data_IF_350786900403
#
_entry.id   IF_350786900403
#
_cell.length_a   1.000
_cell.length_b   1.000
_cell.length_c   1.000
_cell.angle_alpha   90.00
_cell.angle_beta   90.00
_cell.angle_gamma   90.00
#
_symmetry.space_group_name_H-M   'P 1'
#
loop_
_entity.id
_entity.type
_entity.pdbx_description
1 polymer ?
#
# COMPACT_ATOMS: atom_id res chain seq x y z
N UNK A 1 20.02 -39.16 -11.21
CA UNK A 1 19.27 -39.65 -10.07
C UNK A 1 20.73 -40.48 -9.24
N UNK A 2 20.68 -40.38 -8.02
CA UNK A 2 21.91 -40.82 -7.12
C UNK A 2 22.25 -42.38 -7.36
N UNK A 3 23.39 -43.08 -7.13
CA UNK A 3 24.08 -42.50 -5.92
C UNK A 3 25.76 -43.06 -5.81
N UNK A 4 26.67 -42.68 -5.40
CA UNK A 4 27.85 -42.47 -4.91
C UNK A 4 28.87 -42.94 -6.17
N UNK A 5 30.26 -43.46 -6.28
CA UNK A 5 31.29 -43.54 -4.99
C UNK A 5 32.58 -43.12 -6.15
N UNK A 6 33.43 -42.51 -5.44
CA UNK A 6 34.61 -42.22 -4.15
C UNK A 6 35.27 -40.30 -4.12
N UNK A 7 35.64 -40.04 -3.53
CA UNK A 7 36.49 -38.56 -3.41
C UNK A 7 37.55 -38.65 -3.20
N UNK A 8 38.26 -37.79 -3.61
CA UNK A 8 39.79 -36.96 -2.57
C UNK A 8 39.35 -35.39 -2.57
N UNK A 9 40.14 -34.61 -1.48
CA UNK A 9 39.97 -33.13 -1.04
C UNK A 9 40.96 -32.74 -1.97
N UNK A 10 40.66 -31.44 -2.47
CA UNK A 10 41.37 -30.33 -1.87
C UNK A 10 40.47 -29.05 -1.95
N UNK A 11 41.24 -28.11 -1.14
CA UNK A 11 40.18 -26.68 -0.49
C UNK A 11 40.47 -25.38 -1.30
N UNK A 12 39.88 -24.96 -1.74
CA UNK A 12 39.99 -23.48 -2.40
C UNK A 12 39.11 -22.81 -1.57
N UNK A 13 39.52 -21.81 -0.06
CA UNK A 13 38.68 -21.13 1.05
C UNK A 13 38.78 -19.59 0.71
N UNK A 14 37.51 -19.33 0.53
CA UNK A 14 37.44 -17.40 0.91
C UNK A 14 36.44 -17.34 2.21
N UNK A 15 36.95 -17.27 2.87
CA UNK A 15 36.11 -17.27 4.37
C UNK A 15 36.06 -15.96 4.54
N UNK A 16 34.34 -15.38 4.02
CA UNK A 16 33.70 -14.65 5.20
C UNK A 16 33.17 -15.01 6.65
N UNK A 17 33.90 -14.51 7.37
CA UNK A 17 33.50 -14.55 8.77
C UNK A 17 32.15 -14.09 9.65
N UNK A 18 31.58 -15.07 9.72
CA UNK A 18 30.22 -14.73 10.86
C UNK A 18 30.96 -13.50 12.00
N UNK A 19 29.94 -12.75 12.67
CA UNK A 19 28.79 -12.73 12.78
C UNK A 19 28.07 -10.97 12.87
N UNK A 20 27.32 -10.50 12.75
CA UNK A 20 25.79 -11.13 12.49
C UNK A 20 24.58 -10.12 11.65
N UNK A 21 23.47 -10.74 11.20
CA UNK A 21 22.55 -9.93 11.15
C UNK A 21 21.19 -10.70 10.70
N UNK A 22 20.43 -10.52 11.51
CA UNK A 22 19.04 -11.14 11.79
C UNK A 22 17.95 -10.78 10.65
N UNK A 23 18.33 -10.75 9.47
CA UNK A 23 17.53 -10.61 8.25
C UNK A 23 16.20 -11.53 8.52
N UNK A 24 14.92 -10.78 9.20
CA UNK A 24 13.44 -11.05 9.11
C UNK A 24 12.93 -11.56 7.70
N UNK A 25 12.85 -13.31 7.38
CA UNK A 25 12.35 -13.24 6.29
C UNK A 25 11.22 -13.10 5.94
N UNK A 26 10.85 -11.72 5.64
CA UNK A 26 9.04 -11.52 5.37
C UNK A 26 8.67 -12.61 3.83
N UNK A 27 7.92 -13.26 4.45
CA UNK A 27 6.96 -13.60 3.37
C UNK A 27 5.67 -12.91 2.56
N UNK A 28 6.40 -12.41 1.57
CA UNK A 28 6.17 -11.90 0.17
C UNK A 28 4.89 -12.40 -0.02
N UNK A 29 3.97 -12.85 0.46
CA UNK A 29 2.26 -13.27 0.14
C UNK A 29 2.27 -12.64 -1.29
N UNK A 30 2.33 -14.21 -2.32
CA UNK A 30 1.65 -13.83 -3.78
C UNK A 30 0.85 -12.57 -4.30
N UNK A 31 0.51 -12.04 -4.79
CA UNK A 31 -0.66 -11.41 -5.32
C UNK A 31 -2.19 -11.27 -4.55
N UNK A 32 -2.16 -11.08 -3.86
CA UNK A 32 -3.20 -10.00 -3.02
C UNK A 32 -3.50 -8.99 -4.31
N UNK A 33 -4.89 -9.74 -5.13
CA UNK A 33 -5.88 -9.26 -6.18
C UNK A 33 -5.48 -7.47 -5.74
N UNK A 34 -5.15 -6.73 -6.63
CA UNK A 34 -5.17 -4.77 -6.70
C UNK A 34 -6.20 -4.50 -6.66
N UNK A 35 -7.43 -4.72 -6.18
CA UNK A 35 -8.59 -4.30 -6.10
C UNK A 35 -8.98 -3.90 -7.13
N UNK A 36 -9.36 -4.56 -8.58
CA UNK A 36 -9.96 -3.98 -10.10
C UNK A 36 -9.69 -3.29 -10.64
N UNK A 37 -8.77 -2.43 -10.73
CA UNK A 37 -8.57 -1.39 -11.36
C UNK A 37 -8.60 -1.39 -12.60
N UNK A 38 -9.15 -0.27 -13.50
CA UNK A 38 -8.89 -0.52 -14.58
C UNK A 38 -7.75 -0.36 -15.20
N UNK A 39 -7.17 -1.86 -16.41
CA UNK A 39 -5.89 -1.45 -16.46
C UNK A 39 -5.79 -0.99 -18.24
N UNK A 40 -6.72 -0.35 -18.49
CA UNK A 40 -7.40 0.34 -19.37
C UNK A 40 -7.26 2.11 -19.17
N UNK A 41 -6.69 2.93 -20.16
CA UNK A 41 -6.68 4.16 -19.50
C UNK A 41 -8.08 4.90 -20.30
N UNK A 42 -8.71 5.46 -19.29
CA UNK A 42 -9.89 6.04 -19.89
C UNK A 42 -9.70 7.15 -20.83
N UNK A 43 -10.39 7.14 -21.90
CA UNK A 43 -10.62 8.38 -22.85
C UNK A 43 -11.47 9.64 -22.33
N UNK A 44 -11.38 10.60 -22.00
CA UNK A 44 -12.05 12.01 -21.31
C UNK A 44 -13.00 12.26 -22.50
N UNK A 45 -13.89 12.15 -23.18
CA UNK A 45 -14.46 12.95 -24.28
C UNK A 45 -14.72 14.34 -23.57
N UNK A 46 -15.02 15.55 -24.79
CA UNK A 46 -15.11 16.75 -24.56
C UNK A 46 -14.37 17.64 -23.33
N UNK A 47 -13.08 17.01 -23.09
CA UNK A 47 -12.14 17.55 -21.81
C UNK A 47 -12.97 16.99 -20.46
N UNK A 48 -13.95 16.16 -20.46
CA UNK A 48 -14.71 15.51 -19.17
C UNK A 48 -15.83 16.60 -18.72
N UNK A 49 -16.05 17.32 -18.89
CA UNK A 49 -17.40 18.34 -18.95
C UNK A 49 -18.81 17.69 -18.80
N UNK A 50 -18.91 16.83 -19.41
CA UNK A 50 -20.18 16.34 -18.99
C UNK A 50 -20.37 15.61 -17.41
N UNK A 51 -19.17 14.96 -17.27
CA UNK A 51 -18.64 14.22 -16.19
C UNK A 51 -18.88 15.12 -15.29
N UNK A 52 -17.98 16.39 -15.33
CA UNK A 52 -18.02 17.36 -14.52
C UNK A 52 -19.16 17.74 -14.07
N UNK A 53 -20.35 18.20 -14.49
CA UNK A 53 -21.46 18.43 -14.36
C UNK A 53 -22.47 17.63 -14.06
N UNK A 54 -22.26 15.99 -13.97
CA UNK A 54 -22.62 15.04 -13.35
C UNK A 54 -22.35 14.73 -12.06
N UNK A 55 -21.05 15.36 -11.87
CA UNK A 55 -20.27 14.79 -10.51
C UNK A 55 -20.58 16.36 -9.71
N UNK A 56 -21.36 17.25 -10.32
CA UNK A 56 -21.19 18.77 -9.56
C UNK A 56 -20.12 19.67 -9.64
N UNK A 57 -20.29 20.50 -10.71
CA UNK A 57 -19.45 21.35 -10.54
C UNK A 57 -18.64 21.87 -9.47
N UNK A 58 -19.48 22.35 -8.34
CA UNK A 58 -19.12 22.44 -6.92
C UNK A 58 -18.01 21.29 -6.63
N UNK A 59 -18.38 20.27 -6.38
CA UNK A 59 -17.59 18.89 -6.07
C UNK A 59 -16.21 19.09 -6.32
N UNK A 60 -16.12 18.94 -7.96
CA UNK A 60 -15.42 18.98 -8.63
C UNK A 60 -14.12 20.13 -8.57
N UNK A 61 -14.73 21.42 -8.19
CA UNK A 61 -13.50 22.73 -8.18
C UNK A 61 -12.91 22.37 -6.76
N UNK A 62 -13.08 21.34 -5.46
CA UNK A 62 -12.42 21.30 -5.06
C UNK A 62 -11.11 20.78 -5.28
N UNK A 63 -11.02 19.64 -6.22
CA UNK A 63 -9.90 19.06 -6.86
C UNK A 63 -9.43 19.99 -8.02
N UNK A 64 -10.00 20.72 -8.75
CA UNK A 64 -9.43 21.88 -9.30
C UNK A 64 -8.17 23.29 -8.54
N UNK A 65 -9.11 23.52 -7.39
CA UNK A 65 -8.23 24.06 -6.49
C UNK A 65 -6.77 23.59 -6.32
N UNK A 66 -6.77 22.11 -5.96
CA UNK A 66 -5.68 21.46 -5.58
C UNK A 66 -4.73 21.09 -6.39
N UNK A 67 -5.59 21.20 -8.08
CA UNK A 67 -4.51 20.71 -8.64
C UNK A 67 -3.99 21.36 -9.43
N UNK A 68 -3.80 22.75 -9.00
CA UNK A 68 -3.32 24.42 -9.64
C UNK A 68 -4.18 23.81 -11.38
N UNK A 69 -5.44 23.72 -11.32
CA UNK A 69 -6.60 24.06 -12.12
C UNK A 69 -5.77 23.39 -13.21
N UNK A 70 -4.94 21.73 -13.45
CA UNK A 70 -4.69 21.17 -14.23
C UNK A 70 -6.18 19.68 -14.35
N UNK A 71 -6.65 20.09 -15.44
CA UNK A 71 -8.36 18.93 -15.39
C UNK A 71 -7.99 17.09 -15.09
N UNK A 72 -6.79 17.02 -15.31
CA UNK A 72 -6.87 15.56 -15.53
C UNK A 72 -6.04 15.17 -14.24
N UNK A 73 -5.24 15.84 -13.49
CA UNK A 73 -4.66 16.22 -12.06
C UNK A 73 -6.11 15.72 -11.37
N UNK A 74 -7.01 16.71 -11.44
CA UNK A 74 -8.20 17.15 -10.64
C UNK A 74 -8.78 15.47 -10.59
N UNK A 75 -9.18 14.89 -12.22
CA UNK A 75 -9.74 14.18 -12.45
C UNK A 75 -8.85 12.72 -11.42
N UNK A 76 -6.92 12.55 -11.24
CA UNK A 76 -6.62 12.04 -10.15
C UNK A 76 -6.57 11.94 -9.17
N UNK A 77 -6.84 12.85 -8.24
CA UNK A 77 -7.11 12.84 -7.13
C UNK A 77 -9.10 13.22 -6.72
N UNK A 78 -9.54 12.97 -7.31
CA UNK A 78 -10.93 12.63 -7.27
C UNK A 78 -10.89 11.18 -7.20
N UNK A 79 -10.55 10.02 -8.27
CA UNK A 79 -10.68 9.11 -7.97
C UNK A 79 -9.50 8.99 -7.06
N UNK A 80 -8.06 8.75 -7.13
CA UNK A 80 -7.25 8.92 -5.22
C UNK A 80 -8.47 8.94 -4.15
N UNK A 81 -9.27 9.84 -3.93
CA UNK A 81 -10.11 10.25 -2.64
C UNK A 81 -10.94 9.07 -2.89
N UNK A 82 -11.58 8.84 -3.91
CA UNK A 82 -12.80 8.13 -3.88
C UNK A 82 -12.36 6.47 -3.30
N UNK A 83 -10.88 6.29 -4.09
CA UNK A 83 -10.09 4.85 -3.89
C UNK A 83 -9.95 4.91 -2.11
N UNK A 84 -8.79 6.25 -1.65
CA UNK A 84 -8.68 6.14 -0.35
C UNK A 84 -10.39 6.22 1.22
N UNK A 85 -11.02 6.27 -0.03
CA UNK A 85 -12.70 6.61 1.32
C UNK A 85 -12.82 4.83 0.99
N UNK A 86 -12.78 4.19 0.31
CA UNK A 86 -13.22 2.90 -0.37
C UNK A 86 -12.08 2.42 0.72
N UNK A 87 -11.02 2.37 0.46
CA UNK A 87 -10.04 1.16 1.78
C UNK A 87 -10.22 1.47 2.73
N UNK A 88 -10.95 2.57 3.41
CA UNK A 88 -11.30 3.00 4.74
C UNK A 88 -12.33 2.29 5.11
N UNK A 89 -13.30 2.17 4.20
CA UNK A 89 -14.60 1.48 4.99
C UNK A 89 -14.74 0.20 5.26
N UNK A 90 -13.72 -0.90 5.18
CA UNK A 90 -14.08 -2.29 5.77
C UNK A 90 -12.84 -1.42 7.33
N UNK A 91 -12.17 -0.88 7.62
CA UNK A 91 -11.59 -0.62 9.37
C UNK A 91 -12.54 0.39 10.19
N UNK A 92 -13.35 1.07 9.64
CA UNK A 92 -14.25 1.43 10.00
C UNK A 92 -15.26 0.70 10.44
N UNK A 93 -15.66 -0.33 8.92
CA UNK A 93 -16.90 -0.87 9.63
C UNK A 93 -16.95 -2.06 10.89
N UNK A 94 -15.42 -2.35 11.22
CA UNK A 94 -15.20 -3.38 11.94
C UNK A 94 -14.95 -2.60 13.31
N UNK A 95 -14.23 -1.31 13.40
CA UNK A 95 -14.37 -0.45 14.46
C UNK A 95 -15.98 0.12 14.96
N UNK A 96 -16.55 0.41 14.03
CA UNK A 96 -18.01 0.62 14.35
C UNK A 96 -18.99 -0.31 14.60
N UNK A 97 -18.55 -1.90 14.68
CA UNK A 97 -19.13 -3.03 15.20
C UNK A 97 -18.68 -3.68 16.47
N UNK A 98 -16.95 -3.59 16.23
CA UNK A 98 -16.55 -3.78 17.48
C UNK A 98 -16.94 -2.67 18.87
N UNK A 99 -16.76 -1.34 18.71
CA UNK A 99 -16.96 -0.47 19.68
C UNK A 99 -19.26 -0.53 19.75
N UNK A 100 -20.13 -1.13 19.15
CA UNK A 100 -20.89 -0.87 19.49
C UNK A 100 -21.51 -2.47 20.21
N UNK A 101 -20.71 -3.13 20.13
CA UNK A 101 -20.57 -4.56 20.40
C UNK A 101 -20.17 -4.60 22.14
N UNK A 102 -19.13 -4.05 21.77
CA UNK A 102 -18.21 -3.88 23.82
C UNK A 102 -19.11 -2.72 24.42
N UNK A 103 -19.53 -1.87 23.88
CA UNK A 103 -20.91 -1.06 24.70
C UNK A 103 -21.99 -1.36 25.33
N UNK A 104 -22.55 -2.52 24.10
CA UNK A 104 -23.71 -3.35 24.49
C UNK A 104 -23.27 -4.09 25.54
N UNK A 105 -22.11 -5.20 25.57
CA UNK A 105 -21.90 -5.65 26.66
C UNK A 105 -22.06 -5.34 27.93
N UNK A 106 -21.78 -3.77 28.06
CA UNK A 106 -21.28 -3.28 29.29
C UNK A 106 -22.61 -2.78 29.81
N UNK A 107 -23.91 -2.34 28.54
CA UNK A 107 -24.92 -1.70 29.04
C UNK A 107 -26.02 -2.95 29.80
N UNK A 108 -25.62 -4.27 29.10
CA UNK A 108 -26.38 -5.30 29.27
C UNK A 108 -25.80 -6.09 30.96
N UNK A 109 -24.49 -5.47 31.28
CA UNK A 109 -23.92 -5.91 32.60
C UNK A 109 -24.49 -4.87 33.83
N UNK A 110 -24.83 -3.26 33.30
CA UNK A 110 -24.65 -2.41 34.06
C UNK A 110 -26.22 -2.14 34.38
N UNK A 111 -27.39 -2.32 33.41
CA UNK A 111 -28.47 -2.03 33.25
C UNK A 111 -29.34 -3.21 32.95
N UNK A 112 -29.53 -3.63 32.27
CA UNK A 112 -30.90 -5.31 31.95
C UNK A 112 -30.20 -5.83 30.21
N UNK A 113 -30.66 -7.07 30.04
CA UNK A 113 -30.78 -7.50 28.61
C UNK A 113 -31.05 -6.24 27.46
N UNK A 114 -32.43 -5.64 27.88
CA UNK A 114 -33.21 -4.87 27.01
C UNK A 114 -33.30 -3.75 27.69
N UNK A 115 -31.47 -2.79 27.47
CA UNK A 115 -31.05 -1.63 28.22
C UNK A 115 -31.94 -0.50 26.98
N UNK A 116 -31.86 -0.81 25.61
CA UNK A 116 -32.17 0.17 24.92
C UNK A 116 -33.75 0.96 24.90
N UNK A 117 -34.66 0.46 25.86
CA UNK A 117 -36.35 0.83 26.55
C UNK A 117 -36.04 0.47 27.80
N UNK A 118 -34.77 0.16 29.02
CA UNK A 118 -34.83 0.41 29.90
C UNK A 118 -35.08 1.67 30.75
N UNK A 119 -36.23 2.34 31.72
CA UNK A 119 -36.34 3.64 32.03
C UNK A 119 -35.08 4.30 32.82
N UNK A 120 -34.37 3.60 33.43
CA UNK A 120 -32.65 3.95 33.91
C UNK A 120 -31.78 4.60 33.11
N UNK A 121 -31.16 3.49 31.98
CA UNK A 121 -30.65 3.94 30.66
C UNK A 121 -31.21 5.03 30.14
N UNK A 122 -32.85 5.36 30.11
CA UNK A 122 -33.04 6.38 28.82
C UNK A 122 -33.24 7.58 30.07
N UNK A 123 -33.44 7.79 30.92
CA UNK A 123 -33.10 8.61 31.92
C UNK A 123 -31.71 9.38 31.77
N UNK A 124 -30.65 8.78 31.88
CA UNK A 124 -29.25 9.11 31.54
C UNK A 124 -29.26 9.89 30.12
N UNK A 125 -29.60 9.72 28.79
CA UNK A 125 -29.92 10.01 27.66
C UNK A 125 -30.29 11.71 27.76
N UNK A 126 -29.63 12.61 27.09
CA UNK A 126 -29.98 13.84 26.67
C UNK A 126 -30.75 13.56 25.55
N UNK A 127 -31.82 14.45 24.87
CA UNK A 127 -32.24 14.87 24.25
C UNK A 127 -32.19 14.09 22.71
N UNK A 128 -30.72 14.52 22.66
CA UNK A 128 -30.26 14.51 21.34
C UNK A 128 -30.35 12.51 20.84
N UNK A 129 -28.89 12.25 22.15
CA UNK A 129 -29.44 10.62 22.22
C UNK A 129 -30.34 9.95 22.41
N UNK A 130 -31.47 10.45 22.81
CA UNK A 130 -32.88 9.89 23.16
C UNK A 130 -33.52 9.70 22.03
N UNK A 131 -33.95 10.63 21.04
CA UNK A 131 -34.06 10.74 20.10
C UNK A 131 -33.27 9.97 18.65
N UNK A 132 -31.98 9.92 18.98
CA UNK A 132 -31.43 8.95 18.23
C UNK A 132 -31.60 7.08 18.48
N UNK A 133 -31.98 7.10 19.43
CA UNK A 133 -32.19 6.10 20.15
C UNK A 133 -33.55 5.00 19.51
N UNK A 134 -34.53 6.30 19.74
CA UNK A 134 -35.69 6.12 19.37
C UNK A 134 -35.94 5.72 18.36
N UNK A 135 -35.61 7.01 16.96
CA UNK A 135 -35.25 6.31 15.71
C UNK A 135 -34.56 5.41 15.41
N UNK A 136 -33.50 4.64 16.55
CA UNK A 136 -33.20 2.75 16.10
C UNK A 136 -34.63 2.06 16.08
N UNK A 137 -34.72 2.31 17.44
CA UNK A 137 -35.88 1.19 17.52
C UNK A 137 -37.09 1.46 16.83
N UNK A 138 -37.83 2.67 16.06
CA UNK A 138 -38.53 2.61 15.29
C UNK A 138 -37.94 1.93 13.98
N UNK A 139 -36.78 1.48 13.29
CA UNK A 139 -36.20 1.14 12.35
C UNK A 139 -36.00 -0.25 12.25
N UNK A 140 -35.74 -1.06 14.24
CA UNK A 140 -35.13 -2.28 13.74
C UNK A 140 -36.22 -3.33 13.55
N UNK A 141 -35.98 -4.36 13.22
CA UNK A 141 -36.70 -5.43 12.65
C UNK A 141 -38.20 -6.25 13.66
N UNK A 142 -37.12 -5.53 15.05
CA UNK A 142 -38.02 -6.63 16.32
C UNK A 142 -37.18 -5.30 17.35
N UNK A 143 -38.06 -5.79 18.27
CA UNK A 143 -37.84 -4.55 19.66
C UNK A 143 -36.73 -5.89 20.80
N UNK A 144 -35.65 -6.80 19.60
CA UNK A 144 -34.40 -7.34 20.46
C UNK A 144 -33.47 -6.32 20.35
N UNK A 145 -32.98 -6.04 21.34
CA UNK A 145 -31.91 -5.49 21.19
C UNK A 145 -30.87 -5.34 20.44
N UNK A 146 -30.36 -6.55 20.03
CA UNK A 146 -30.08 -7.18 18.67
C UNK A 146 -29.64 -6.25 17.63
N UNK A 147 -30.86 -6.44 17.07
CA UNK A 147 -31.58 -5.57 16.03
C UNK A 147 -31.26 -3.89 16.14
N UNK A 148 -31.99 -3.83 17.54
CA UNK A 148 -31.11 -2.25 17.63
C UNK A 148 -30.35 -1.65 17.84
N UNK A 149 -29.42 -2.54 17.84
CA UNK A 149 -27.72 -1.78 18.17
C UNK A 149 -27.14 -2.33 16.69
N UNK A 150 -27.97 -2.94 15.72
CA UNK A 150 -27.57 -2.79 14.56
C UNK A 150 -27.84 -2.12 13.71
N UNK A 151 -29.11 -1.13 13.99
CA UNK A 151 -29.45 0.28 13.61
C UNK A 151 -28.88 1.65 14.01
N UNK A 152 -28.86 1.37 14.84
CA UNK A 152 -27.84 2.38 15.76
C UNK A 152 -26.96 2.71 15.06
N UNK A 153 -26.38 3.82 14.91
CA UNK A 153 -25.36 4.31 14.02
C UNK A 153 -24.46 5.03 14.94
N UNK A 154 -22.70 4.88 14.25
CA UNK A 154 -21.50 5.04 15.09
C UNK A 154 -22.06 7.07 15.74
N UNK A 155 -22.69 7.71 15.32
CA UNK A 155 -23.19 9.20 15.87
C UNK A 155 -24.00 8.74 16.98
N UNK A 156 -24.55 7.80 17.63
CA UNK A 156 -24.79 7.82 18.83
C UNK A 156 -23.74 7.10 19.85
N UNK A 157 -23.23 6.10 19.14
CA UNK A 157 -22.00 5.67 20.33
C UNK A 157 -21.07 6.56 20.21
N UNK A 158 -20.48 7.28 19.66
CA UNK A 158 -19.16 8.22 19.52
C UNK A 158 -20.31 9.58 21.07
N UNK A 159 -21.13 9.95 20.66
CA UNK A 159 -21.88 11.04 21.57
C UNK A 159 -21.98 10.47 23.21
N UNK A 160 -21.97 9.42 22.83
CA UNK A 160 -21.73 8.71 24.69
C UNK A 160 -20.58 9.26 25.20
N UNK A 161 -19.43 9.06 24.94
CA UNK A 161 -18.17 9.95 25.36
C UNK A 161 -18.21 11.48 25.21
N UNK A 162 -19.18 12.21 25.71
CA UNK A 162 -19.19 13.28 26.29
C UNK A 162 -19.48 13.52 27.74
N UNK A 163 -18.86 14.96 27.75
CA UNK A 163 -18.63 15.42 28.93
C UNK A 163 -19.78 15.33 30.57
N UNK A 164 -20.82 15.25 29.21
CA UNK A 164 -22.66 14.90 29.51
C UNK A 164 -22.94 13.60 30.96
N UNK A 165 -21.94 12.86 29.92
CA UNK A 165 -21.99 11.44 30.52
C UNK A 165 -20.86 10.81 31.32
N UNK A 166 -19.79 11.62 31.25
CA UNK A 166 -18.95 11.06 31.95
C UNK A 166 -19.30 10.75 33.66
N UNK A 167 -19.88 11.63 34.39
CA UNK A 167 -20.18 10.84 35.94
C UNK A 167 -21.40 10.03 35.60
N UNK A 168 -22.28 9.72 34.61
CA UNK A 168 -23.59 8.78 34.68
C UNK A 168 -23.37 7.40 34.26
N UNK A 169 -22.08 7.43 32.94
CA UNK A 169 -21.69 5.99 32.49
C UNK A 169 -20.08 5.94 32.78
N UNK A 170 -18.99 6.66 32.36
CA UNK A 170 -17.72 6.56 32.55
C UNK A 170 -16.96 6.47 33.59
N UNK A 171 -16.99 7.59 34.62
CA UNK A 171 -16.15 7.64 35.64
C UNK A 171 -15.80 6.66 36.38
N UNK A 172 -16.87 5.89 36.58
CA UNK A 172 -16.20 4.32 37.13
C UNK A 172 -16.08 3.04 36.15
N UNK A 173 -16.66 3.38 35.19
CA UNK A 173 -16.85 2.13 34.10
C UNK A 173 -15.95 2.18 32.97
N UNK A 174 -15.33 3.03 32.60
CA UNK A 174 -14.34 2.88 31.14
C UNK A 174 -13.60 2.27 30.96
N UNK A 175 -12.81 1.63 32.03
CA UNK A 175 -11.79 0.46 31.91
C UNK A 175 -12.67 -1.05 32.11
N UNK A 176 -14.14 -1.06 32.15
CA UNK A 176 -14.87 -2.15 31.92
C UNK A 176 -14.96 -2.38 29.82
N UNK A 177 -14.72 -1.76 29.63
CA UNK A 177 -14.84 -1.53 27.94
C UNK A 177 -13.29 -1.20 27.15
N UNK A 178 -12.65 -0.85 27.77
CA UNK A 178 -11.47 -0.73 27.23
C UNK A 178 -9.99 -0.70 27.73
N UNK A 179 -10.15 -1.16 29.29
CA UNK A 179 -8.96 -2.17 30.10
C UNK A 179 -8.51 -0.64 31.11
N UNK A 180 -7.21 -0.85 31.11
CA UNK A 180 -6.88 -0.13 32.44
C UNK A 180 -5.73 0.90 31.88
N UNK A 181 -5.87 2.07 32.26
CA UNK A 181 -4.76 3.30 32.41
C UNK A 181 -5.39 3.67 30.94
N UNK A 182 -6.53 3.65 30.65
CA UNK A 182 -7.45 4.58 29.65
C UNK A 182 -8.20 5.61 29.85
N UNK A 183 -8.31 6.24 29.37
CA UNK A 183 -9.71 7.59 29.73
C UNK A 183 -10.47 8.09 29.01
N UNK A 184 -11.42 8.59 29.67
CA UNK A 184 -12.90 9.08 28.70
C UNK A 184 -12.40 9.67 27.76
N UNK A 185 -11.76 11.13 28.13
CA UNK A 185 -11.13 12.07 27.40
C UNK A 185 -10.38 11.70 26.39
N UNK A 186 -9.64 10.95 26.57
CA UNK A 186 -8.78 10.52 25.34
C UNK A 186 -9.51 9.35 24.27
N UNK A 187 -10.60 8.88 24.95
CA UNK A 187 -11.49 7.43 23.76
C UNK A 187 -12.03 8.52 23.10
N UNK A 188 -13.11 9.89 23.70
CA UNK A 188 -13.79 10.95 23.32
C UNK A 188 -13.29 11.18 21.89
N UNK A 189 -11.71 12.02 22.49
CA UNK A 189 -11.28 12.90 21.61
C UNK A 189 -10.63 11.43 20.15
N UNK A 190 -10.65 10.61 20.31
CA UNK A 190 -9.95 9.80 19.09
C UNK A 190 -11.46 9.39 18.44
N UNK A 191 -12.44 8.11 18.97
CA UNK A 191 -13.43 7.93 18.30
C UNK A 191 -14.41 9.38 17.41
N UNK A 192 -14.25 10.72 18.20
CA UNK A 192 -14.73 11.74 17.86
C UNK A 192 -13.99 12.02 16.50
N UNK A 193 -13.18 11.67 16.44
CA UNK A 193 -12.28 11.77 15.00
C UNK A 193 -12.16 11.08 14.05
N UNK A 194 -12.38 9.59 14.37
CA UNK A 194 -12.91 8.75 13.64
C UNK A 194 -14.37 8.58 12.84
N UNK A 195 -15.06 9.14 13.99
CA UNK A 195 -16.55 9.47 13.33
C UNK A 195 -16.56 10.67 12.19
N UNK A 196 -15.87 11.57 12.50
CA UNK A 196 -15.90 12.56 11.75
C UNK A 196 -15.45 12.20 10.31
N UNK A 197 -13.92 11.45 10.40
CA UNK A 197 -13.77 11.02 9.32
C UNK A 197 -14.52 9.54 8.09
N UNK A 198 -15.75 9.16 8.87
CA UNK A 198 -16.21 8.14 8.92
C UNK A 198 -17.42 8.61 8.22
N UNK A 199 -18.09 10.05 8.93
CA UNK A 199 -19.47 10.86 8.05
C UNK A 199 -19.00 11.64 7.10
N UNK A 200 -17.74 12.24 7.05
CA UNK A 200 -17.28 12.73 5.39
C UNK A 200 -17.24 11.53 4.49
N UNK A 201 -16.28 10.14 4.58
CA UNK A 201 -16.56 9.54 3.50
C UNK A 201 -18.06 9.08 3.10
N UNK A 202 -18.90 8.82 4.27
CA UNK A 202 -20.94 8.40 3.57
C UNK A 202 -21.00 10.30 3.21
N UNK A 203 -20.92 11.18 3.60
CA UNK A 203 -21.26 12.35 2.70
C UNK A 203 -20.53 12.04 1.25
N UNK A 204 -19.07 11.51 1.04
CA UNK A 204 -18.64 11.80 -0.08
C UNK A 204 -17.82 12.62 -0.28
N UNK A 205 -17.30 13.12 0.52
CA UNK A 205 -16.48 14.29 0.88
C UNK A 205 -15.00 14.27 0.61
N UNK A 206 -14.39 15.25 0.21
CA UNK A 206 -12.73 15.07 -0.01
C UNK A 206 -12.16 14.91 1.48
N UNK A 207 -11.04 13.42 1.92
CA UNK A 207 -10.73 13.47 2.77
C UNK A 207 -9.19 13.32 2.31
N UNK A 208 -8.83 14.41 1.60
CA UNK A 208 -6.96 14.19 1.19
C UNK A 208 -6.20 14.93 2.02
N UNK A 209 -7.29 16.24 2.72
CA UNK A 209 -6.38 16.86 3.50
C UNK A 209 -6.21 16.58 5.30
N UNK A 210 -6.62 15.53 5.50
CA UNK A 210 -6.08 14.90 7.06
C UNK A 210 -5.06 13.52 6.89
N UNK A 211 -5.14 13.96 8.40
CA UNK A 211 -3.67 12.75 8.29
C UNK A 211 -4.18 11.27 8.27
N UNK A 212 -4.38 11.00 7.46
CA UNK A 212 -4.87 9.70 7.42
C UNK A 212 -4.28 8.22 8.10
N UNK A 213 -3.08 8.27 7.92
CA UNK A 213 -2.48 7.04 8.66
C UNK A 213 -2.61 7.45 10.10
N UNK A 214 -2.33 8.71 10.89
CA UNK A 214 -2.71 9.23 12.22
C UNK A 214 -4.31 8.93 12.10
N UNK A 215 -5.35 8.96 11.85
CA UNK A 215 -6.38 8.46 12.14
C UNK A 215 -6.55 6.79 11.53
N UNK A 216 -5.79 6.30 10.78
CA UNK A 216 -6.17 4.89 11.04
C UNK A 216 -5.51 4.06 11.75
N UNK A 217 -4.25 4.94 12.29
CA UNK A 217 -3.57 4.09 13.74
C UNK A 217 -4.72 4.07 14.75
N UNK A 218 -5.33 5.06 15.32
CA UNK A 218 -6.24 5.15 16.10
C UNK A 218 -7.45 4.00 15.76
N UNK A 219 -7.88 4.11 15.22
CA UNK A 219 -9.07 3.00 14.51
C UNK A 219 -8.03 1.80 15.49
N UNK A 220 -6.91 1.40 14.85
CA UNK A 220 -6.66 0.12 15.00
C UNK A 220 -5.87 -0.11 16.53
N UNK A 221 -5.18 1.20 17.20
CA UNK A 221 -5.53 1.44 18.67
C UNK A 221 -6.58 1.02 19.58
N UNK A 222 -7.95 1.51 19.09
CA UNK A 222 -9.34 1.54 19.23
C UNK A 222 -9.74 0.17 19.38
N UNK A 223 -9.16 -0.94 18.47
CA UNK A 223 -9.59 -2.46 18.32
C UNK A 223 -9.25 -2.72 18.96
N UNK A 224 -7.68 -2.63 19.27
CA UNK A 224 -6.94 -3.11 20.01
C UNK A 224 -7.32 -3.13 21.33
N UNK A 225 -7.69 -2.03 22.40
CA UNK A 225 -8.19 -2.03 23.35
C UNK A 225 -9.67 -3.23 23.95
N UNK A 226 -10.09 -3.40 22.51
CA UNK A 226 -11.51 -3.93 22.41
C UNK A 226 -10.94 -5.69 22.40
N UNK A 227 -10.06 -5.71 21.85
CA UNK A 227 -9.46 -7.39 20.53
C UNK A 227 -8.21 -6.91 20.17
N UNK A 228 -7.80 -7.43 20.90
CA UNK A 228 -6.39 -7.25 20.30
C UNK A 228 -5.87 -7.93 18.81
N UNK A 229 -6.51 -9.40 18.79
CA UNK A 229 -6.99 -10.31 17.46
C UNK A 229 -7.52 -9.58 16.17
N UNK A 230 -9.00 -9.06 16.97
CA UNK A 230 -9.51 -8.39 15.79
C UNK A 230 -8.70 -7.03 15.22
N UNK A 231 -7.67 -6.47 16.10
CA UNK A 231 -6.95 -5.64 15.41
C UNK A 231 -5.99 -6.03 14.68
N UNK A 232 -5.37 -6.98 15.21
CA UNK A 232 -4.34 -7.89 14.01
C UNK A 232 -4.68 -8.37 12.15
N UNK A 233 -6.40 -8.78 12.76
CA UNK A 233 -7.00 -9.12 11.45
C UNK A 233 -7.42 -7.93 10.51
N UNK A 234 -7.68 -6.68 10.91
CA UNK A 234 -8.14 -5.52 10.70
C UNK A 234 -7.03 -5.14 9.52
N UNK A 235 -5.68 -4.95 10.39
CA UNK A 235 -4.37 -4.55 9.71
C UNK A 235 -3.66 -5.10 9.04
N UNK A 236 -4.25 -6.84 8.84
CA UNK A 236 -3.63 -7.85 7.70
C UNK A 236 -4.67 -7.72 6.82
N UNK A 237 -5.77 -7.24 6.73
CA UNK A 237 -6.83 -7.50 5.79
C UNK A 237 -7.12 -5.85 5.04
N UNK A 238 -6.49 -4.98 5.43
CA UNK A 238 -6.82 -3.83 4.89
C UNK A 238 -6.09 -3.21 3.23
N UNK A 239 -6.79 -2.73 2.60
CA UNK A 239 -6.13 -2.35 1.40
C UNK A 239 -5.45 -0.83 1.64
N UNK A 240 -5.60 -0.32 3.11
CA UNK A 240 -5.38 0.88 3.19
C UNK A 240 -3.83 1.60 2.54
N UNK A 241 -3.19 0.67 3.11
CA UNK A 241 -1.43 0.88 3.15
C UNK A 241 -1.27 1.21 2.01
N UNK A 242 -1.72 0.54 0.60
CA UNK A 242 -1.28 0.21 -0.33
C UNK A 242 -2.10 1.20 -1.36
N UNK A 243 -2.99 1.64 -1.32
CA UNK A 243 -3.92 2.56 -1.45
C UNK A 243 -3.46 4.00 -1.14
N UNK A 244 -2.81 4.37 -0.26
CA UNK A 244 -2.47 5.85 0.59
C UNK A 244 -0.94 5.98 -0.10
N UNK A 245 -0.59 4.84 -1.00
CA UNK A 245 1.06 5.08 -1.53
C UNK A 245 0.50 5.44 -2.67
N UNK A 246 -0.54 5.44 -3.17
CA UNK A 246 -1.01 5.45 -4.72
C UNK A 246 -0.72 6.80 -4.92
N UNK A 247 -0.80 7.85 -4.57
CA UNK A 247 -1.10 8.91 -4.80
C UNK A 247 -0.73 10.08 -5.71
N UNK A 248 -1.65 10.55 -6.71
CA UNK A 248 -1.03 11.08 -7.96
C UNK A 248 -0.32 12.10 -7.81
N UNK A 249 0.91 12.27 -8.85
CA UNK A 249 1.48 13.21 -9.07
C UNK A 249 0.93 14.27 -10.41
N UNK A 250 1.76 15.83 -10.24
CA UNK A 250 0.88 16.95 -10.80
C UNK A 250 1.93 17.27 -11.75
N UNK A 251 2.80 16.38 -11.91
CA UNK A 251 3.89 16.27 -13.07
C UNK A 251 3.78 14.81 -14.18
N UNK A 252 2.47 14.00 -13.91
CA UNK A 252 2.07 12.86 -14.49
C UNK A 252 2.82 11.21 -13.58
N UNK A 253 1.68 10.76 -13.45
CA UNK A 253 2.32 9.41 -13.15
C UNK A 253 1.56 9.04 -11.67
N UNK A 254 0.32 8.15 -11.61
CA UNK A 254 0.22 7.56 -10.33
C UNK A 254 1.48 7.01 -9.56
N UNK A 255 1.67 7.56 -8.11
CA UNK A 255 2.71 7.20 -7.50
C UNK A 255 3.04 5.80 -6.72
N UNK A 256 3.98 4.62 -6.94
CA UNK A 256 5.35 5.40 -7.06
C UNK A 256 5.68 5.84 -8.44
N UNK A 257 6.37 6.52 -8.34
CA UNK A 257 6.91 7.48 -9.99
C UNK A 257 8.54 6.01 -10.10
N UNK A 258 8.82 5.99 -11.58
CA UNK A 258 10.14 5.48 -11.67
C UNK A 258 10.98 6.11 -11.50
N UNK A 259 10.97 7.38 -11.13
CA UNK A 259 11.84 8.41 -10.87
C UNK A 259 12.02 7.95 -9.18
N UNK A 260 11.30 7.36 -8.18
CA UNK A 260 11.37 7.46 -6.92
C UNK A 260 11.86 5.50 -6.70
N UNK A 261 12.48 4.46 -7.79
CA UNK A 261 12.67 3.21 -7.79
C UNK A 261 13.95 2.71 -8.73
N UNK A 262 14.28 3.92 -9.39
CA UNK A 262 15.73 3.35 -10.19
C UNK A 262 16.85 3.33 -8.96
N UNK A 263 17.91 2.11 -9.21
CA UNK A 263 19.01 2.19 -8.43
C UNK A 263 19.73 2.98 -9.58
N UNK A 264 21.01 3.64 -8.88
CA UNK A 264 21.94 4.92 -9.94
C UNK A 264 22.74 4.01 -9.30
N UNK A 265 23.49 3.01 -9.08
CA UNK A 265 24.71 2.56 -9.51
C UNK A 265 24.81 1.55 -10.81
N UNK A 266 25.17 2.62 -11.49
CA UNK A 266 25.59 2.13 -13.24
C UNK A 266 26.34 2.71 -13.80
N UNK A 267 27.11 2.07 -14.73
CA UNK A 267 28.22 2.81 -15.46
C UNK A 267 27.79 2.53 -17.17
N UNK A 268 28.05 3.62 -18.25
CA UNK A 268 27.78 3.34 -19.53
C UNK A 268 29.14 2.71 -19.84
N UNK A 269 29.15 2.06 -20.33
CA UNK A 269 30.19 1.30 -21.02
C UNK A 269 30.52 0.70 -22.89
N UNK A 270 31.57 0.75 -23.16
CA UNK A 270 31.90 0.43 -24.36
C UNK A 270 31.58 -0.53 -24.91
N UNK A 271 30.83 -1.38 -26.26
CA UNK A 271 30.78 -3.10 -26.51
C UNK A 271 32.10 -3.59 -26.54
N UNK A 272 33.31 -2.77 -26.57
CA UNK A 272 34.52 -3.15 -27.03
C UNK A 272 35.22 -3.04 -25.70
N UNK A 273 34.82 -2.79 -24.34
CA UNK A 273 35.37 -2.72 -23.31
C UNK A 273 36.18 -4.00 -22.79
N UNK A 274 37.07 -4.45 -22.49
CA UNK A 274 37.88 -5.87 -21.82
C UNK A 274 36.56 -6.50 -20.73
N UNK A 275 36.51 -7.63 -20.64
CA UNK A 275 35.77 -8.44 -19.39
C UNK A 275 36.56 -7.75 -17.71
N UNK A 276 38.22 -7.63 -18.05
CA UNK A 276 39.68 -7.31 -17.17
C UNK A 276 39.21 -5.58 -16.52
N UNK A 277 38.72 -4.73 -17.61
CA UNK A 277 38.35 -2.95 -17.17
C UNK A 277 37.21 -3.14 -16.74
N UNK A 278 36.08 -3.68 -16.66
CA UNK A 278 35.17 -3.69 -16.08
C UNK A 278 34.87 -2.66 -14.80
N UNK A 279 33.93 -1.71 -14.86
CA UNK A 279 33.78 -0.60 -13.78
C UNK A 279 33.35 -1.48 -12.26
N UNK A 280 33.33 -0.83 -11.33
CA UNK A 280 32.78 -1.83 -9.87
C UNK A 280 31.47 -1.73 -10.22
N UNK A 281 30.52 -1.11 -10.20
CA UNK A 281 28.98 -0.58 -10.51
C UNK A 281 28.36 -1.50 -10.46
N UNK A 282 27.05 -2.09 -9.87
CA UNK A 282 26.16 -3.07 -10.37
C UNK A 282 25.38 -3.41 -11.38
N UNK A 283 25.32 -2.43 -12.19
CA UNK A 283 24.46 -2.41 -13.39
C UNK A 283 25.28 -1.58 -14.68
N UNK A 284 25.99 -2.00 -15.65
CA UNK A 284 26.39 -2.11 -16.44
C UNK A 284 25.85 -1.85 -17.83
N UNK A 285 25.81 -0.49 -19.01
CA UNK A 285 25.05 -0.24 -19.68
C UNK A 285 25.77 -0.02 -21.16
N UNK A 286 25.82 -1.03 -21.96
CA UNK A 286 26.35 -1.40 -22.84
C UNK A 286 26.30 -0.59 -24.16
N UNK A 287 26.64 -0.05 -24.85
CA UNK A 287 26.32 1.38 -25.57
C UNK A 287 27.25 1.30 -27.05
N UNK A 288 27.22 1.38 -28.02
CA UNK A 288 27.65 1.13 -29.30
C UNK A 288 27.24 2.87 -29.98
N UNK A 289 26.30 2.94 -30.51
CA UNK A 289 25.60 4.14 -31.08
C UNK A 289 24.74 4.53 -30.32
N UNK A 290 23.42 3.80 -30.23
CA UNK A 290 22.34 3.55 -29.06
C UNK A 290 23.24 2.95 -27.58
N UNK A 291 21.95 2.71 -27.14
CA UNK A 291 22.32 1.83 -25.90
C UNK A 291 21.80 0.57 -26.70
N UNK A 292 22.05 -0.76 -26.66
CA UNK A 292 22.34 -1.73 -26.72
C UNK A 292 22.12 -3.16 -25.87
N UNK A 293 22.31 -3.23 -24.91
CA UNK A 293 22.40 -4.08 -23.67
C UNK A 293 21.76 -3.24 -22.27
N UNK A 294 21.79 -4.31 -21.19
CA UNK A 294 22.15 -3.84 -19.59
C UNK A 294 21.98 -4.86 -19.05
N UNK A 295 23.45 -4.96 -18.69
CA UNK A 295 23.74 -6.82 -17.65
C UNK A 295 24.38 -5.83 -16.11
N UNK A 296 24.58 -7.31 -15.51
CA UNK A 296 24.88 -7.05 -14.14
C UNK A 296 26.48 -8.25 -13.77
N UNK A 297 26.71 -8.24 -13.04
CA UNK A 297 27.86 -9.01 -13.26
C UNK A 297 28.03 -10.73 -12.97
N UNK A 298 26.21 -10.97 -12.26
CA UNK A 298 25.88 -12.09 -12.51
C UNK A 298 25.57 -12.83 -13.90
N UNK A 299 25.09 -12.04 -14.90
CA UNK A 299 25.04 -12.24 -16.13
C UNK A 299 26.74 -12.76 -16.88
N UNK A 300 27.29 -11.97 -16.63
CA UNK A 300 28.94 -12.29 -17.20
C UNK A 300 29.45 -13.11 -16.32
N UNK A 301 29.21 -13.78 -15.21
CA UNK A 301 29.75 -15.03 -14.58
C UNK A 301 29.47 -16.11 -14.63
N UNK A 302 27.87 -16.22 -15.67
CA UNK A 302 26.98 -17.39 -15.70
C UNK A 302 28.04 -17.25 -17.36
N UNK A 303 28.18 -16.18 -18.40
CA UNK A 303 28.66 -16.34 -19.55
C UNK A 303 30.01 -16.97 -19.17
N UNK A 304 30.94 -16.69 -18.22
CA UNK A 304 32.40 -17.20 -18.38
C UNK A 304 31.89 -18.89 -18.17
N UNK A 305 30.87 -18.98 -16.94
CA UNK A 305 30.71 -20.37 -16.48
C UNK A 305 30.29 -21.66 -17.83
N UNK A 306 29.18 -20.67 -18.70
CA UNK A 306 28.92 -21.68 -19.50
C UNK A 306 30.04 -22.25 -20.55
N UNK A 307 30.92 -21.08 -20.87
CA UNK A 307 32.09 -20.91 -21.98
C UNK A 307 33.02 -21.57 -21.41
N UNK A 308 33.19 -22.06 -19.83
CA UNK A 308 34.41 -22.69 -19.70
C UNK A 308 33.93 -24.38 -19.74
N UNK A 309 32.48 -24.41 -19.40
CA UNK A 309 31.82 -25.86 -19.49
C UNK A 309 31.95 -26.42 -20.80
N UNK A 310 31.71 -25.88 -21.50
CA UNK A 310 31.59 -25.87 -22.99
C UNK A 310 33.25 -26.19 -23.79
N UNK A 311 34.40 -25.17 -23.50
CA UNK A 311 35.41 -25.16 -23.85
C UNK A 311 36.26 -26.43 -23.00
N UNK A 312 35.46 -26.82 -22.35
CA UNK A 312 36.17 -27.62 -21.22
C UNK A 312 37.71 -27.09 -20.32
N UNK A 313 37.58 -26.03 -20.64
CA UNK A 313 39.21 -25.16 -20.09
C UNK A 313 38.93 -24.50 -18.83
N UNK A 314 39.49 -24.71 -17.55
CA UNK A 314 39.07 -24.69 -16.28
C UNK A 314 39.46 -22.93 -15.87
N UNK A 315 40.23 -22.39 -16.94
CA UNK A 315 40.78 -21.06 -17.03
C UNK A 315 40.64 -20.08 -18.25
N UNK A 316 39.98 -18.83 -17.68
CA UNK A 316 39.34 -17.74 -19.15
C UNK A 316 39.87 -16.49 -18.73
N UNK A 317 41.10 -16.51 -19.86
CA UNK A 317 41.61 -14.72 -19.98
C UNK A 317 40.71 -13.73 -20.28
N UNK A 318 40.05 -13.41 -18.72
CA UNK A 318 39.26 -12.17 -18.90
C UNK A 318 40.07 -10.59 -19.96
N UNK A 319 41.28 -10.78 -20.15
CA UNK A 319 42.00 -9.39 -20.64
C UNK A 319 41.81 -9.37 -22.03
N UNK A 320 41.10 -11.05 -23.12
CA UNK A 320 41.01 -11.66 -24.24
C UNK A 320 39.64 -11.00 -24.52
N UNK A 321 38.58 -11.36 -23.75
CA UNK A 321 37.66 -11.24 -24.07
C UNK A 321 36.25 -9.76 -23.62
N UNK A 322 36.00 -9.43 -24.85
CA UNK A 322 35.11 -8.02 -24.62
C UNK A 322 33.61 -8.49 -24.47
N UNK A 323 32.94 -7.27 -24.16
CA UNK A 323 31.86 -7.03 -23.56
C UNK A 323 30.68 -7.49 -24.49
N UNK A 324 31.15 -7.02 -25.99
CA UNK A 324 30.60 -7.33 -26.92
C UNK A 324 30.31 -8.96 -27.62
N UNK A 325 31.17 -9.68 -27.13
CA UNK A 325 31.30 -11.15 -26.80
C UNK A 325 29.68 -11.66 -26.15
N UNK A 326 29.59 -11.50 -25.31
CA UNK A 326 28.35 -12.08 -24.28
C UNK A 326 27.22 -11.31 -25.06
N UNK A 327 26.88 -10.70 -25.47
CA UNK A 327 25.87 -9.71 -26.42
C UNK A 327 25.48 -10.60 -27.70
N UNK A 328 26.60 -10.85 -28.30
CA UNK A 328 26.32 -11.89 -29.64
C UNK A 328 25.85 -13.47 -29.03
N UNK A 329 26.11 -13.84 -28.08
CA UNK A 329 25.68 -15.30 -27.74
C UNK A 329 24.20 -15.70 -26.87
N UNK A 330 23.48 -14.56 -25.97
CA UNK A 330 22.12 -14.46 -25.97
C UNK A 330 21.27 -14.67 -27.54
N UNK A 331 20.51 -15.58 -27.74
CA UNK A 331 19.64 -15.16 -28.60
C UNK A 331 18.38 -14.55 -28.32
N UNK A 332 18.48 -13.99 -27.22
CA UNK A 332 17.76 -12.75 -27.16
C UNK A 332 18.05 -11.37 -27.74
N UNK A 333 17.91 -11.49 -28.80
CA UNK A 333 18.71 -10.42 -29.99
C UNK A 333 17.60 -9.49 -29.76
N UNK A 334 18.09 -7.73 -29.52
CA UNK A 334 17.58 -6.76 -29.54
C UNK A 334 17.31 -6.45 -28.50
N UNK A 335 17.67 -5.21 -27.00
CA UNK A 335 17.12 -5.17 -26.23
C UNK A 335 16.37 -5.57 -25.29
N UNK A 336 17.67 -5.94 -24.60
CA UNK A 336 16.56 -6.98 -22.76
C UNK A 336 16.13 -5.85 -22.14
N UNK A 337 15.79 -3.96 -22.24
CA UNK A 337 15.26 -2.98 -21.68
C UNK A 337 14.54 -2.44 -22.19
N UNK A 338 13.48 -1.87 -21.10
CA UNK A 338 12.59 -0.55 -21.84
C UNK A 338 12.57 0.73 -21.31
N UNK A 339 12.85 1.04 -22.19
CA UNK A 339 12.97 3.05 -21.45
C UNK A 339 11.70 3.51 -21.42
N UNK A 340 12.06 4.75 -20.02
CA UNK A 340 10.98 5.13 -19.32
C UNK A 340 11.48 6.38 -19.18
N UNK A 341 10.40 7.51 -18.77
CA UNK A 341 10.41 8.70 -18.35
C UNK A 341 10.51 8.19 -16.56
N UNK A 342 11.48 9.33 -16.01
CA UNK A 342 11.46 9.84 -14.86
C UNK A 342 10.08 9.74 -13.68
N UNK A 343 8.96 10.58 -14.83
CA UNK A 343 7.67 10.78 -14.66
C UNK A 343 6.42 9.87 -15.06
N UNK A 344 6.95 8.33 -15.31
CA UNK A 344 5.92 7.67 -15.22
C UNK A 344 5.78 7.06 -14.29
N UNK A 345 4.55 6.07 -14.16
CA UNK A 345 4.42 4.98 -12.70
C UNK A 345 4.72 4.11 -12.34
N UNK A 346 5.54 3.92 -11.61
CA UNK A 346 6.26 2.63 -11.47
C UNK A 346 5.19 1.16 -11.96
N UNK A 347 3.89 1.74 -11.97
CA UNK A 347 2.72 0.61 -11.40
C UNK A 347 2.23 0.05 -12.33
N UNK A 348 3.07 0.41 -14.20
CA UNK A 348 3.36 -0.01 -15.50
C UNK A 348 4.70 -1.59 -15.17
N UNK A 349 5.28 -1.00 -14.38
CA UNK A 349 6.68 -2.44 -14.43
C UNK A 349 6.41 -3.55 -14.74
N UNK A 350 5.10 -4.13 -14.54
CA UNK A 350 5.01 -5.56 -14.56
C UNK A 350 4.12 -5.69 -15.49
N UNK A 351 3.46 -5.18 -16.47
CA UNK A 351 2.92 -4.56 -17.88
C UNK A 351 4.75 -4.99 -18.45
N UNK A 352 5.56 -3.89 -18.50
CA UNK A 352 6.69 -4.00 -18.95
C UNK A 352 7.77 -5.21 -18.93
N UNK A 353 7.66 -5.77 -18.13
CA UNK A 353 8.29 -6.73 -17.81
C UNK A 353 8.19 -8.42 -17.81
N UNK A 354 6.35 -8.17 -18.01
CA UNK A 354 5.72 -9.49 -19.05
C UNK A 354 6.01 -8.97 -20.41
N UNK A 355 6.73 -8.15 -21.34
CA UNK A 355 6.77 -8.16 -22.33
C UNK A 355 8.24 -9.32 -22.91
N UNK A 356 8.26 -10.46 -24.01
CA UNK A 356 9.15 -10.67 -23.89
C UNK A 356 10.88 -10.45 -24.18
N UNK A 357 11.63 -10.85 -23.62
CA UNK A 357 12.73 -10.55 -23.26
C UNK A 357 13.40 -9.23 -22.63
N UNK A 358 12.23 -8.72 -21.80
CA UNK A 358 12.59 -7.16 -21.21
C UNK A 358 13.01 -7.71 -19.55
N UNK A 359 14.17 -7.97 -19.42
CA UNK A 359 14.61 -7.88 -17.93
C UNK A 359 15.01 -6.53 -17.11
N UNK A 360 15.15 -5.24 -17.90
CA UNK A 360 15.58 -4.53 -17.12
C UNK A 360 14.54 -3.09 -17.50
N UNK A 361 13.87 -2.26 -16.57
CA UNK A 361 13.91 -1.03 -17.19
C UNK A 361 14.73 0.43 -16.97
N UNK A 362 14.72 1.20 -18.16
CA UNK A 362 16.21 2.11 -17.93
C UNK A 362 15.57 3.85 -17.62
N UNK A 363 15.76 4.29 -16.56
CA UNK A 363 15.22 5.48 -16.61
C UNK A 363 15.56 6.67 -16.93
N UNK A 364 14.60 7.27 -17.72
CA UNK A 364 15.44 8.80 -18.15
C UNK A 364 14.88 10.34 -17.91
N UNK A 365 15.47 11.58 -18.13
CA UNK A 365 15.37 12.67 -17.46
C UNK A 365 15.34 13.25 -19.15
N UNK A 366 14.96 14.58 -19.33
CA UNK A 366 15.75 15.82 -20.58
C UNK A 366 17.47 15.70 -20.13
N UNK A 367 17.70 15.56 -18.65
CA UNK A 367 19.35 15.50 -18.60
C UNK A 367 19.93 14.08 -18.80
N UNK A 368 19.44 13.12 -19.51
CA UNK A 368 20.10 11.61 -19.67
C UNK A 368 19.63 10.91 -18.78
N UNK A 369 20.50 9.89 -18.33
CA UNK A 369 19.77 8.39 -17.71
C UNK A 369 19.68 8.72 -16.62
N UNK A 370 18.85 8.37 -15.55
CA UNK A 370 19.16 8.25 -14.24
C UNK A 370 19.39 7.05 -13.84
N UNK A 371 18.76 6.12 -13.76
CA UNK A 371 19.06 4.93 -12.98
C UNK A 371 18.28 3.89 -13.76
N UNK A 372 18.61 2.53 -13.54
CA UNK A 372 18.18 1.39 -13.92
C UNK A 372 17.27 0.13 -13.15
N UNK A 373 16.16 -0.50 -13.33
CA UNK A 373 15.65 -1.10 -12.30
C UNK A 373 15.28 -2.11 -13.16
N UNK A 374 16.21 -3.33 -12.40
CA UNK A 374 15.93 -5.25 -12.56
C UNK A 374 14.72 -5.33 -12.36
N UNK A 375 14.27 -6.37 -12.71
CA UNK A 375 12.96 -7.48 -12.93
C UNK A 375 13.29 -7.84 -11.81
N UNK A 376 12.18 -8.24 -10.70
CA UNK A 376 12.53 -8.95 -9.62
C UNK A 376 12.44 -10.43 -9.77
N UNK A 377 13.56 -11.25 -9.34
CA UNK A 377 13.19 -12.98 -9.61
C UNK A 377 12.10 -13.17 -9.13
N UNK A 378 11.46 -13.90 -10.00
CA UNK A 378 10.66 -14.94 -9.34
C UNK A 378 11.47 -16.17 -9.03
N UNK A 379 10.92 -16.76 -7.63
CA UNK A 379 11.97 -17.99 -6.96
C UNK A 379 10.61 -18.63 -6.41
#
# INVERSE_FOLDING_TARGET
MSILDRGARWLVCLTISTTYDCIHICNFYILGDLMAESQVSFTYLNDGNDIIDSLSKQRFFTYLKKSSFKKNYAFDLYLYNSRLSKSLLFPLQVFEVCLRNAINNFFIKEFCLDWAIDSNFRKILNSHSLAALDKAIERAKSSNNDDIVAVITLDFWSNLFRSDYDRSLWQKNIHNVFGEKVTRKLIQKDVAEINKLRNRIAHHEPILDLNLSLVYKKIIELIQLISADTAKWTNHFTTFHDVIRTKPSMNGGQKPLFSEKYDSDFCIVDENTFLSELPRNRFLICKRKDIEFICEKSDIALYIYDSAKDSNEIIVDLTTIKLSTIIQLDEKSNKNFHLCSSTESFRTSNILFNKKYIDFILVQDKKGILGVIKKPHII
#
